data_IF_838068429057
#
_entry.id   IF_838068429057
#
_cell.length_a   1.000
_cell.length_b   1.000
_cell.length_c   1.000
_cell.angle_alpha   90.00
_cell.angle_beta   90.00
_cell.angle_gamma   90.00
#
_symmetry.space_group_name_H-M   'P 1'
#
loop_
_entity.id
_entity.type
_entity.pdbx_description
1 polymer ?
#
# COMPACT_ATOMS: atom_id res chain seq x y z
N UNK A 1 20.47 6.27 6.78
CA UNK A 1 20.57 5.62 7.46
C UNK A 1 21.37 5.70 8.68
N UNK A 2 20.51 6.25 9.99
CA UNK A 2 20.96 6.79 11.33
C UNK A 2 21.90 5.91 11.71
N UNK A 3 22.98 5.78 12.77
CA UNK A 3 23.60 5.49 13.38
C UNK A 3 23.21 4.59 14.24
N UNK A 4 21.94 4.39 14.50
CA UNK A 4 21.11 3.79 15.46
C UNK A 4 20.55 2.61 14.69
N UNK A 5 20.62 2.86 13.40
CA UNK A 5 19.87 1.82 12.43
C UNK A 5 20.84 1.05 12.10
N UNK A 6 21.99 1.48 11.95
CA UNK A 6 23.46 0.38 11.47
C UNK A 6 23.41 -0.83 12.36
N UNK A 7 23.40 -0.33 13.73
CA UNK A 7 24.04 -0.67 14.65
C UNK A 7 22.72 -1.63 15.08
N UNK A 8 21.38 -1.46 15.15
CA UNK A 8 20.23 -2.38 14.66
C UNK A 8 20.71 -3.59 13.97
N UNK A 9 20.83 -2.94 12.88
CA UNK A 9 20.95 -4.35 11.28
C UNK A 9 22.37 -5.03 11.75
N UNK A 10 23.23 -4.64 12.57
CA UNK A 10 24.55 -5.63 13.15
C UNK A 10 24.05 -6.01 14.20
N UNK A 11 22.77 -5.64 15.41
CA UNK A 11 22.46 -6.42 16.33
C UNK A 11 21.62 -8.04 15.39
N UNK A 12 20.96 -7.41 14.25
CA UNK A 12 19.62 -8.42 13.97
C UNK A 12 20.63 -9.69 13.34
N UNK A 13 21.77 -8.77 12.31
CA UNK A 13 22.64 -9.85 11.34
C UNK A 13 23.10 -10.84 12.35
N UNK A 14 23.75 -10.69 13.77
CA UNK A 14 24.42 -11.32 14.81
C UNK A 14 23.31 -12.69 15.10
N UNK A 15 22.07 -12.06 15.64
CA UNK A 15 21.09 -13.33 15.40
C UNK A 15 20.96 -14.29 14.42
N UNK A 16 21.13 -13.70 13.19
CA UNK A 16 20.49 -14.60 11.82
C UNK A 16 21.93 -15.43 11.12
N UNK A 17 22.69 -14.85 11.48
CA UNK A 17 24.04 -14.82 10.57
C UNK A 17 24.09 -16.36 10.55
N UNK A 18 23.75 -17.19 11.61
CA UNK A 18 23.85 -18.32 11.52
C UNK A 18 23.06 -19.45 10.64
N UNK A 19 21.67 -18.68 9.86
CA UNK A 19 20.85 -19.27 8.68
C UNK A 19 21.35 -19.08 7.65
N UNK A 20 21.35 -20.25 6.69
CA UNK A 20 22.25 -20.40 5.56
C UNK A 20 21.41 -19.55 4.58
N UNK A 21 20.09 -18.70 4.64
CA UNK A 21 19.13 -17.97 3.89
C UNK A 21 20.14 -16.47 3.85
N UNK A 22 19.73 -16.09 5.12
CA UNK A 22 20.18 -14.66 5.21
C UNK A 22 21.96 -14.25 4.75
N UNK A 23 22.54 -15.69 5.24
CA UNK A 23 24.06 -15.63 4.87
C UNK A 23 23.85 -15.49 2.55
N UNK A 24 23.63 -16.27 1.91
CA UNK A 24 23.58 -16.62 0.54
C UNK A 24 23.01 -15.17 0.12
N UNK A 25 21.89 -14.34 0.80
CA UNK A 25 21.60 -12.80 0.08
C UNK A 25 22.21 -11.90 0.54
N UNK A 26 23.55 -11.64 1.40
CA UNK A 26 24.23 -10.69 1.54
C UNK A 26 25.78 -10.93 0.68
N UNK A 27 26.17 -9.61 0.27
CA UNK A 27 27.78 -9.69 -0.31
C UNK A 27 28.71 -9.96 0.65
N UNK A 28 30.01 -10.11 0.76
CA UNK A 28 30.94 -10.46 1.55
C UNK A 28 30.99 -8.81 2.37
N UNK A 29 30.82 -7.97 1.45
CA UNK A 29 31.28 -6.27 1.92
C UNK A 29 29.91 -6.37 2.91
N UNK A 30 28.96 -6.21 2.59
CA UNK A 30 27.62 -6.34 2.98
C UNK A 30 27.50 -6.91 4.82
N UNK A 31 28.32 -8.20 4.38
CA UNK A 31 28.43 -9.04 6.05
C UNK A 31 29.41 -8.22 6.91
N UNK A 32 30.38 -7.82 6.57
CA UNK A 32 31.75 -7.04 6.85
C UNK A 32 31.24 -6.37 7.58
N UNK A 33 30.43 -5.47 6.97
CA UNK A 33 29.83 -4.15 7.00
C UNK A 33 28.78 -4.25 8.48
N UNK A 34 27.96 -4.87 8.32
CA UNK A 34 27.44 -5.52 9.72
C UNK A 34 27.57 -6.41 10.60
N UNK A 35 28.73 -7.07 10.54
CA UNK A 35 29.77 -7.38 11.61
C UNK A 35 30.47 -6.07 12.40
N UNK A 36 31.08 -5.23 11.64
CA UNK A 36 31.36 -3.88 12.34
C UNK A 36 30.09 -3.04 12.74
N UNK A 37 29.80 -3.06 12.53
CA UNK A 37 28.34 -2.32 13.19
C UNK A 37 27.97 -3.09 14.61
N UNK A 38 27.80 -4.50 14.85
CA UNK A 38 27.74 -4.95 15.70
C UNK A 38 28.82 -4.86 16.83
N UNK A 39 30.41 -4.65 16.38
CA UNK A 39 31.45 -4.47 17.07
C UNK A 39 31.52 -3.35 17.44
N UNK A 40 30.77 -2.04 16.80
CA UNK A 40 30.39 -0.64 16.96
C UNK A 40 29.50 -0.70 17.93
N UNK A 41 28.20 -1.48 17.74
CA UNK A 41 26.96 -1.88 19.20
C UNK A 41 27.62 -2.18 20.49
N UNK A 42 28.62 -3.15 20.29
CA UNK A 42 29.26 -3.86 21.88
C UNK A 42 30.62 -2.91 22.65
N UNK A 43 30.46 -1.60 21.75
CA UNK A 43 31.41 -0.60 22.33
C UNK A 43 30.32 0.20 23.26
N UNK A 44 29.16 0.35 22.51
CA UNK A 44 28.29 1.39 23.42
C UNK A 44 28.01 1.17 24.78
N UNK A 45 27.82 2.04 25.61
CA UNK A 45 27.16 2.42 26.84
C UNK A 45 25.96 1.33 27.14
N UNK A 46 25.69 0.75 28.71
CA UNK A 46 24.71 0.21 28.90
C UNK A 46 22.91 0.81 28.89
N UNK A 47 22.77 1.97 28.54
CA UNK A 47 21.62 2.33 28.44
C UNK A 47 20.70 2.24 27.10
N UNK A 48 22.09 2.87 25.62
CA UNK A 48 22.53 2.67 24.42
C UNK A 48 22.27 1.67 23.95
N UNK A 49 22.67 0.22 24.43
CA UNK A 49 22.15 -0.75 24.25
C UNK A 49 20.73 -1.45 24.66
N UNK A 50 20.59 -0.45 25.35
CA UNK A 50 18.70 -1.21 26.22
C UNK A 50 17.97 -0.40 25.35
N UNK A 51 18.88 0.76 24.59
CA UNK A 51 17.49 1.46 23.55
C UNK A 51 17.36 0.68 22.67
N UNK A 52 18.62 0.13 22.11
CA UNK A 52 18.82 -0.63 20.48
C UNK A 52 18.07 -1.59 20.73
N UNK A 53 17.90 -2.58 22.18
CA UNK A 53 17.64 -3.54 21.91
C UNK A 53 16.29 -3.67 22.15
N UNK A 54 15.47 -2.64 22.66
CA UNK A 54 14.16 -3.07 23.39
C UNK A 54 13.62 -2.08 21.64
N UNK A 55 14.72 -1.31 20.92
CA UNK A 55 13.83 -0.35 19.57
C UNK A 55 13.73 -1.74 18.92
N UNK A 56 14.52 -2.55 18.71
CA UNK A 56 14.79 -4.08 17.73
C UNK A 56 13.73 -5.20 18.38
N UNK A 57 13.55 -5.31 19.53
CA UNK A 57 12.31 -5.91 20.21
C UNK A 57 11.03 -5.86 20.10
N UNK A 58 10.93 -4.04 19.60
CA UNK A 58 9.32 -3.64 19.37
C UNK A 58 9.03 -4.00 17.69
N UNK A 59 10.29 -3.91 17.05
CA UNK A 59 9.88 -4.82 15.36
C UNK A 59 9.46 -6.09 15.34
N UNK A 60 10.40 -6.74 16.04
CA UNK A 60 10.28 -8.32 16.41
C UNK A 60 9.36 -8.85 16.91
N UNK A 61 8.36 -7.88 17.54
CA UNK A 61 7.82 -8.43 18.57
C UNK A 61 6.11 -8.63 18.05
N UNK A 62 5.95 -9.66 18.20
CA UNK A 62 4.74 -10.37 17.60
C UNK A 62 3.20 -9.49 18.14
N UNK A 63 3.21 -8.57 18.88
CA UNK A 63 2.01 -8.09 19.47
C UNK A 63 1.64 -6.95 18.31
N UNK A 64 0.96 -6.93 17.61
CA UNK A 64 0.01 -6.44 16.29
C UNK A 64 -0.89 -5.71 17.13
N UNK A 65 -0.61 -4.42 16.52
CA UNK A 65 -1.52 -3.45 17.06
C UNK A 65 -3.05 -3.63 16.70
N UNK A 66 -4.24 -3.63 17.58
CA UNK A 66 -5.27 -3.94 17.57
C UNK A 66 -6.29 -3.18 17.13
N UNK A 67 -5.73 -1.81 16.88
CA UNK A 67 -6.58 -0.61 16.63
C UNK A 67 -7.11 -0.70 14.95
N UNK A 68 -6.58 -1.07 13.90
CA UNK A 68 -7.12 -1.42 12.42
C UNK A 68 -8.20 -2.66 13.03
N UNK A 69 -7.65 -3.38 13.14
CA UNK A 69 -8.77 -4.32 13.47
C UNK A 69 -10.22 -4.06 13.86
N UNK A 70 -10.11 -2.83 15.21
CA UNK A 70 -11.33 -2.19 15.76
C UNK A 70 -11.76 -1.29 14.57
N UNK A 71 -10.83 -1.19 13.99
CA UNK A 71 -11.98 0.41 13.05
C UNK A 71 -11.61 -0.25 11.68
N UNK A 72 -11.35 -1.51 11.35
CA UNK A 72 -11.97 -2.42 10.56
C UNK A 72 -13.78 -3.34 10.89
N UNK A 73 -13.72 -3.48 12.20
CA UNK A 73 -14.81 -4.09 12.37
C UNK A 73 -15.78 -3.07 12.41
N UNK A 74 -15.72 -1.73 13.20
CA UNK A 74 -16.31 -0.76 13.31
C UNK A 74 -16.89 0.06 12.01
N UNK A 75 -15.55 0.13 11.08
CA UNK A 75 -15.84 0.47 9.35
C UNK A 75 -17.18 -0.20 8.68
N UNK A 76 -17.02 -2.27 9.04
CA UNK A 76 -17.84 -2.82 8.44
C UNK A 76 -19.59 -2.52 9.25
N UNK A 77 -19.12 -2.97 10.10
CA UNK A 77 -20.90 -2.59 10.74
C UNK A 77 -21.48 -0.94 10.13
N UNK A 78 -20.67 -0.04 10.17
CA UNK A 78 -21.19 1.66 9.54
C UNK A 78 -21.97 1.43 8.33
N UNK A 79 -21.17 0.50 7.42
CA UNK A 79 -21.29 0.24 6.03
C UNK A 79 -21.98 -0.50 5.75
N UNK A 80 -22.71 -2.04 6.44
CA UNK A 80 -23.61 -2.05 6.30
C UNK A 80 -24.95 -1.52 7.04
N UNK A 81 -24.86 -0.67 7.86
CA UNK A 81 -25.87 -0.05 8.17
C UNK A 81 -26.33 1.05 7.26
N UNK A 82 -24.90 1.76 6.36
CA UNK A 82 -25.28 2.83 5.59
C UNK A 82 -26.08 1.81 4.27
N UNK A 83 -25.66 0.81 3.75
CA UNK A 83 -26.04 0.05 2.58
C UNK A 83 -27.45 -0.54 3.03
N UNK A 84 -27.91 -0.61 4.21
CA UNK A 84 -29.60 -1.33 4.42
C UNK A 84 -30.26 0.15 4.18
N UNK A 85 -29.67 1.55 4.82
CA UNK A 85 -30.37 2.90 5.21
C UNK A 85 -30.78 2.93 3.37
N UNK A 86 -29.46 3.02 2.59
CA UNK A 86 -29.80 3.73 1.34
C UNK A 86 -30.34 2.57 0.39
N UNK A 87 -30.53 1.17 0.92
CA UNK A 87 -31.39 0.37 0.18
C UNK A 87 -32.35 0.21 0.62
N UNK A 88 -33.11 1.17 1.43
CA UNK A 88 -34.58 1.35 1.78
C UNK A 88 -34.82 2.47 1.45
N UNK A 89 -34.38 3.56 2.06
CA UNK A 89 -34.71 5.04 0.91
C UNK A 89 -34.58 5.14 -0.49
N UNK A 90 -33.45 4.59 -1.25
CA UNK A 90 -33.28 4.71 -2.71
C UNK A 90 -33.35 3.78 -3.30
N UNK A 91 -34.64 2.70 -3.58
CA UNK A 91 -34.78 1.08 -3.95
C UNK A 91 -34.35 1.02 -5.29
N UNK A 92 -34.58 1.99 -6.60
CA UNK A 92 -34.24 2.50 -7.54
C UNK A 92 -32.67 2.66 -8.09
N UNK A 93 -32.01 3.12 -7.08
CA UNK A 93 -30.56 3.09 -7.41
C UNK A 93 -29.68 1.77 -7.24
N UNK A 94 -29.83 0.36 -7.89
CA UNK A 94 -29.34 -0.79 -7.59
C UNK A 94 -27.86 -0.84 -8.31
N UNK A 95 -27.84 -0.57 -9.16
CA UNK A 95 -25.98 -0.50 -9.14
C UNK A 95 -25.33 0.41 -9.24
N UNK A 96 -25.74 2.06 -9.37
CA UNK A 96 -25.10 2.47 -8.41
C UNK A 96 -24.44 2.55 -7.05
N UNK A 97 -25.48 1.61 -6.48
CA UNK A 97 -25.43 1.29 -5.00
C UNK A 97 -24.21 0.10 -5.10
N UNK A 98 -24.21 -0.81 -5.76
CA UNK A 98 -23.18 -1.68 -5.41
C UNK A 98 -21.76 -1.02 -6.02
N UNK A 99 -21.50 0.10 -6.77
CA UNK A 99 -20.54 0.62 -7.13
C UNK A 99 -20.15 1.60 -6.22
N UNK A 100 -20.91 2.43 -5.53
CA UNK A 100 -20.58 3.00 -4.11
C UNK A 100 -20.00 2.27 -2.63
N UNK A 101 -20.69 1.04 -2.62
CA UNK A 101 -20.51 0.19 -1.56
C UNK A 101 -19.69 -0.30 -1.73
N UNK A 102 -19.18 -0.92 -2.94
CA UNK A 102 -18.36 -1.76 -3.08
C UNK A 102 -16.50 -1.20 -2.65
N UNK A 103 -16.50 -0.05 -3.19
CA UNK A 103 -15.34 1.03 -2.87
C UNK A 103 -15.52 1.20 -1.57
N UNK A 104 -16.45 1.00 -0.73
CA UNK A 104 -16.41 1.79 0.92
C UNK A 104 -15.85 0.58 1.61
N UNK A 105 -16.53 -0.45 0.78
CA UNK A 105 -16.20 -1.99 1.39
C UNK A 105 -14.75 -2.31 1.27
N UNK A 106 -13.41 -1.93 0.23
CA UNK A 106 -12.45 -1.72 0.27
C UNK A 106 -11.92 -1.43 0.89
N UNK A 107 -12.27 -0.21 1.02
CA UNK A 107 -11.84 1.19 2.31
C UNK A 107 -11.84 0.32 3.70
N UNK A 108 -13.31 -0.25 3.64
CA UNK A 108 -13.30 -0.71 5.18
C UNK A 108 -12.27 -1.85 5.26
N UNK A 109 -12.22 -2.74 4.44
CA UNK A 109 -11.17 -4.32 4.44
C UNK A 109 -9.74 -4.00 4.40
N UNK A 110 -8.78 -2.16 3.98
CA UNK A 110 -8.06 -1.97 3.85
C UNK A 110 -7.16 -1.87 5.58
N UNK A 111 -8.23 -1.44 6.74
CA UNK A 111 -7.87 -1.72 8.03
C UNK A 111 -7.24 -3.03 8.30
N UNK A 112 -8.43 -4.05 8.07
CA UNK A 112 -7.94 -5.68 8.56
C UNK A 112 -6.65 -5.65 7.64
N UNK A 113 -6.66 -5.34 6.23
CA UNK A 113 -4.73 -5.68 5.47
C UNK A 113 -3.67 -4.87 6.12
N UNK A 114 -3.80 -3.99 7.23
CA UNK A 114 -2.95 -3.01 7.69
C UNK A 114 -2.49 -4.14 9.06
N UNK A 115 -3.84 -4.31 9.57
CA UNK A 115 -3.50 -5.46 10.69
C UNK A 115 -2.85 -7.13 10.65
N UNK A 116 -3.10 -7.40 9.18
CA UNK A 116 -2.47 -8.57 8.96
C UNK A 116 -1.07 -8.23 8.55
N UNK A 117 -0.47 -7.11 8.07
CA UNK A 117 0.79 -6.85 8.09
C UNK A 117 1.61 -6.64 9.26
N UNK A 118 2.88 -7.70 9.23
CA UNK A 118 4.00 -7.47 10.24
C UNK A 118 4.44 -6.38 10.98
N UNK A 119 4.44 -5.91 12.22
CA UNK A 119 5.36 -4.55 12.43
C UNK A 119 6.10 -3.68 11.75
N UNK A 120 6.98 -4.78 11.03
CA UNK A 120 8.57 -4.52 10.23
C UNK A 120 7.90 -3.90 9.01
N UNK A 121 6.64 -4.82 8.85
CA UNK A 121 6.28 -4.15 6.91
C UNK A 121 5.41 -3.25 7.47
N UNK A 122 4.67 -2.50 8.12
CA UNK A 122 4.05 -1.72 8.77
C UNK A 122 5.09 -0.23 8.54
N UNK A 123 6.09 -0.79 9.18
CA UNK A 123 7.13 0.66 9.52
C UNK A 123 7.95 0.67 7.94
N UNK A 124 8.49 -0.22 7.75
CA UNK A 124 9.00 -0.50 6.55
C UNK A 124 8.77 0.06 5.13
N UNK A 125 7.56 -0.34 4.96
CA UNK A 125 6.80 0.18 3.70
C UNK A 125 5.55 1.32 3.94
N UNK A 126 5.28 1.79 5.01
CA UNK A 126 4.28 3.07 5.60
C UNK A 126 5.33 4.05 6.12
N UNK A 127 6.76 4.56 5.19
CA UNK A 127 7.15 5.69 5.52
C UNK A 127 7.46 6.70 4.48
N UNK A 128 7.15 7.81 4.94
CA UNK A 128 7.45 8.55 3.51
C UNK A 128 9.05 8.68 3.07
N UNK A 129 9.39 8.48 2.12
CA UNK A 129 10.63 8.39 1.77
C UNK A 129 11.23 9.96 1.00
N UNK A 130 11.29 10.99 1.69
CA UNK A 130 11.49 12.46 1.05
C UNK A 130 12.28 12.61 0.57
N UNK A 131 13.29 11.69 -0.41
CA UNK A 131 13.83 11.90 -1.03
C UNK A 131 14.11 12.53 -2.57
N UNK A 132 14.58 13.22 -3.26
CA UNK A 132 14.25 14.18 -4.17
C UNK A 132 13.73 13.46 -5.14
N UNK A 133 14.12 11.91 -5.38
CA UNK A 133 14.41 11.00 -6.87
C UNK A 133 13.01 10.88 -6.11
N UNK A 134 12.06 10.11 -4.94
CA UNK A 134 11.13 9.68 -4.78
C UNK A 134 9.85 10.49 -4.86
N UNK A 135 9.70 11.50 -4.85
CA UNK A 135 9.46 12.71 -4.88
C UNK A 135 9.01 13.22 -6.05
N UNK A 136 10.22 13.11 -7.26
CA UNK A 136 10.28 13.08 -8.76
C UNK A 136 9.36 12.07 -9.29
N UNK A 137 9.42 10.76 -8.80
CA UNK A 137 8.94 9.30 -8.86
C UNK A 137 7.11 9.92 -9.29
N UNK A 138 7.02 10.33 -8.12
CA UNK A 138 5.84 10.26 -7.18
C UNK A 138 4.99 11.05 -7.97
N UNK A 139 5.35 12.36 -8.66
CA UNK A 139 4.81 13.42 -9.28
C UNK A 139 4.60 13.01 -10.72
N UNK A 140 5.95 12.04 -11.08
CA UNK A 140 5.28 11.35 -12.47
C UNK A 140 4.38 10.22 -12.22
N UNK A 141 4.33 9.46 -11.57
CA UNK A 141 3.77 8.48 -11.27
C UNK A 141 2.21 8.90 -11.07
N UNK A 142 2.03 10.18 -10.18
CA UNK A 142 0.22 11.02 -10.04
C UNK A 142 0.09 11.67 -11.76
N UNK A 143 0.93 12.28 -12.19
CA UNK A 143 0.51 12.47 -13.85
C UNK A 143 0.20 11.59 -14.47
N UNK A 144 0.79 10.52 -14.79
CA UNK A 144 0.61 9.23 -15.74
C UNK A 144 -0.58 8.70 -14.98
N UNK A 145 -0.90 8.39 -14.13
CA UNK A 145 -2.12 7.68 -13.55
C UNK A 145 -3.40 8.30 -13.94
N UNK A 146 -3.28 9.66 -13.50
CA UNK A 146 -4.58 10.83 -13.72
C UNK A 146 -4.98 11.14 -15.61
N UNK A 147 -3.79 10.86 -16.19
CA UNK A 147 -3.81 10.68 -17.45
C UNK A 147 -4.83 10.00 -18.02
N UNK A 148 -4.05 8.05 -17.75
CA UNK A 148 -4.60 6.83 -17.87
C UNK A 148 -6.36 6.89 -16.98
N UNK A 149 -6.00 7.45 -16.61
CA UNK A 149 -7.94 7.27 -15.59
C UNK A 149 -8.82 8.46 -15.55
N UNK A 150 -8.26 9.63 -16.37
CA UNK A 150 -8.73 10.36 -17.32
C UNK A 150 -9.75 9.74 -18.51
N UNK A 151 -8.55 8.97 -19.57
CA UNK A 151 -8.68 8.28 -20.80
C UNK A 151 -9.72 7.18 -20.32
N UNK A 152 -9.82 6.35 -19.17
CA UNK A 152 -10.41 5.29 -18.89
C UNK A 152 -12.10 5.81 -18.45
N UNK A 153 -12.13 7.19 -17.90
CA UNK A 153 -13.36 7.81 -17.95
C UNK A 153 -14.22 8.34 -18.78
N UNK A 154 -13.53 8.80 -19.57
CA UNK A 154 -14.27 9.14 -20.94
C UNK A 154 -15.32 8.47 -21.89
N UNK A 155 -14.96 7.16 -21.29
CA UNK A 155 -15.95 6.16 -22.15
C UNK A 155 -16.88 5.83 -20.87
N UNK A 156 -17.00 5.97 -19.88
CA UNK A 156 -18.13 6.01 -18.73
C UNK A 156 -19.45 6.51 -18.75
N UNK A 157 -20.84 6.48 -18.69
CA UNK A 157 -21.69 7.09 -18.95
C UNK A 157 -22.19 7.16 -17.29
N UNK A 158 -21.15 7.39 -16.52
CA UNK A 158 -21.45 8.10 -15.20
C UNK A 158 -20.76 9.34 -14.93
N UNK A 159 -21.17 10.63 -14.44
CA UNK A 159 -21.04 11.81 -14.51
C UNK A 159 -21.40 11.76 -12.89
N UNK A 160 -19.59 11.60 -11.90
CA UNK A 160 -20.04 11.92 -10.56
C UNK A 160 -20.56 13.18 -9.88
N UNK A 161 -20.69 14.34 -10.85
CA UNK A 161 -21.35 15.56 -10.15
C UNK A 161 -22.88 15.44 -10.23
N UNK A 162 -23.23 14.62 -11.19
CA UNK A 162 -24.96 14.25 -10.73
C UNK A 162 -25.27 13.39 -9.43
N UNK A 163 -24.86 13.54 -8.53
CA UNK A 163 -24.64 12.53 -7.26
C UNK A 163 -25.12 13.93 -6.49
N UNK A 164 -26.17 13.99 -5.84
CA UNK A 164 -26.67 14.25 -4.29
C UNK A 164 -24.96 14.44 -3.20
N UNK A 165 -25.27 15.41 -2.44
CA UNK A 165 -23.61 15.61 -1.79
C UNK A 165 -23.16 14.37 -0.37
N UNK A 166 -24.69 13.35 -0.39
CA UNK A 166 -24.59 12.26 0.28
C UNK A 166 -23.63 11.10 -0.36
N UNK A 167 -23.95 10.53 -1.62
CA UNK A 167 -23.53 9.37 -1.94
C UNK A 167 -22.36 10.44 -2.82
N UNK A 168 -21.71 11.08 -2.71
CA UNK A 168 -20.52 12.06 -3.61
C UNK A 168 -19.80 11.77 -2.48
N UNK A 169 -20.09 11.84 -1.44
CA UNK A 169 -19.05 12.02 0.24
C UNK A 169 -19.00 10.79 0.22
N UNK A 170 -19.53 9.73 0.15
CA UNK A 170 -19.43 8.19 0.16
C UNK A 170 -18.21 7.89 -0.72
N UNK A 171 -18.89 8.48 -1.60
CA UNK A 171 -17.84 7.80 -3.31
C UNK A 171 -16.69 8.47 -2.79
N UNK A 172 -16.38 9.96 -2.52
CA UNK A 172 -15.06 10.35 -2.74
C UNK A 172 -14.51 9.51 -1.23
N UNK A 173 -15.20 9.64 -0.29
CA UNK A 173 -14.54 8.26 0.68
C UNK A 173 -13.73 7.10 0.68
N UNK A 174 -14.55 6.74 -0.08
CA UNK A 174 -14.65 5.13 -0.80
C UNK A 174 -12.76 5.12 -1.87
N UNK A 175 -13.27 6.09 -3.14
CA UNK A 175 -12.00 6.00 -3.90
C UNK A 175 -10.74 6.73 -3.09
N UNK A 176 -10.86 7.11 -2.32
CA UNK A 176 -9.97 8.03 -1.41
C UNK A 176 -8.82 6.95 -0.41
N UNK A 177 -9.67 5.69 0.10
CA UNK A 177 -9.41 5.14 0.83
C UNK A 177 -9.04 3.25 0.37
N UNK A 178 -9.88 3.20 -0.66
CA UNK A 178 -9.98 1.87 -1.29
C UNK A 178 -8.47 1.37 -1.62
N UNK A 179 -7.64 2.22 -2.16
CA UNK A 179 -6.82 2.04 -3.08
C UNK A 179 -5.81 1.47 -1.56
N UNK A 180 -5.54 1.67 -0.49
CA UNK A 180 -4.85 1.22 0.90
C UNK A 180 -5.02 -0.44 0.89
N UNK A 181 -5.99 -0.97 0.51
CA UNK A 181 -6.42 -2.33 0.02
C UNK A 181 -5.46 -2.60 -0.79
N UNK A 182 -6.13 -2.26 -1.74
CA UNK A 182 -5.07 -2.57 -3.35
C UNK A 182 -3.91 -2.14 -2.99
N UNK A 183 -3.28 -1.17 -2.63
CA UNK A 183 -1.84 -1.36 -2.73
C UNK A 183 -0.67 -2.34 -1.98
N UNK A 184 -1.88 -3.06 -0.50
CA UNK A 184 -1.30 -3.59 -0.09
C UNK A 184 -1.01 -5.28 -0.34
N UNK A 185 -2.48 -5.23 -0.94
CA UNK A 185 -2.58 -6.26 -1.71
C UNK A 185 -1.76 -6.75 -3.15
N UNK A 186 -1.76 -5.78 -3.94
CA UNK A 186 -1.24 -6.23 -5.31
C UNK A 186 0.32 -5.76 -5.06
N UNK A 187 1.31 -4.53 -4.38
CA UNK A 187 2.20 -4.31 -4.27
C UNK A 187 2.87 -4.84 -3.15
N UNK A 188 2.40 -5.29 -2.04
CA UNK A 188 3.10 -6.52 -1.39
C UNK A 188 2.99 -8.37 -0.98
N UNK A 189 1.33 -8.23 -1.12
CA UNK A 189 1.12 -9.72 -0.76
C UNK A 189 1.01 -10.77 -1.78
N UNK A 190 0.78 -10.34 -2.95
CA UNK A 190 0.85 -10.85 -4.51
C UNK A 190 2.40 -10.93 -5.02
N UNK A 191 3.38 -9.80 -4.96
CA UNK A 191 4.44 -10.02 -5.71
C UNK A 191 5.65 -10.46 -4.73
N UNK A 192 5.19 -10.62 -3.78
CA UNK A 192 5.69 -11.18 -2.20
C UNK A 192 6.00 -12.84 -2.31
N UNK A 193 4.60 -13.49 -2.81
CA UNK A 193 4.47 -14.68 -2.93
C UNK A 193 5.34 -14.92 -4.20
N UNK A 194 5.98 -14.60 -5.49
CA UNK A 194 6.15 -14.95 -6.37
C UNK A 194 7.82 -14.97 -6.46
N UNK A 195 8.75 -14.15 -5.15
CA UNK A 195 9.97 -14.82 -5.79
C UNK A 195 10.76 -14.04 -4.39
N UNK A 196 11.63 -14.19 -4.39
CA UNK A 196 13.08 -12.63 -3.55
C UNK A 196 13.51 -12.26 -4.55
N UNK A 197 13.51 -10.35 -4.36
CA UNK A 197 13.97 -9.48 -5.04
C UNK A 197 14.96 -9.22 -6.16
N UNK A 198 14.77 -8.39 -7.16
CA UNK A 198 14.13 -7.65 -7.89
C UNK A 198 13.16 -8.34 -8.40
N UNK A 199 11.57 -7.89 -7.38
CA UNK A 199 10.90 -8.59 -8.37
C UNK A 199 9.48 -7.56 -9.40
N UNK A 200 10.30 -7.53 -10.44
CA UNK A 200 9.72 -6.77 -11.52
C UNK A 200 8.69 -8.12 -12.05
N UNK A 201 8.79 -9.27 -11.88
CA UNK A 201 8.33 -10.53 -12.41
C UNK A 201 6.79 -10.33 -11.58
N UNK A 202 7.03 -10.35 -10.11
CA UNK A 202 6.00 -10.60 -8.92
C UNK A 202 5.46 -9.08 -9.31
N UNK A 203 5.12 -8.01 -9.47
CA UNK A 203 4.78 -6.63 -9.78
C UNK A 203 3.98 -6.93 -11.34
N UNK A 204 4.95 -7.55 -12.51
CA UNK A 204 4.10 -7.42 -13.98
C UNK A 204 2.66 -8.42 -13.38
N UNK A 205 2.99 -9.60 -12.75
CA UNK A 205 2.06 -10.64 -12.57
C UNK A 205 0.71 -9.84 -11.66
N UNK A 206 0.85 -9.30 -10.55
CA UNK A 206 0.08 -8.81 -10.07
C UNK A 206 -0.66 -7.50 -10.76
N UNK A 207 0.33 -6.49 -11.54
CA UNK A 207 -0.43 -5.95 -12.23
C UNK A 207 -1.59 -6.56 -13.72
N UNK A 208 -1.35 -7.80 -14.11
CA UNK A 208 -1.96 -8.16 -14.89
C UNK A 208 -3.31 -8.76 -13.73
N UNK A 209 -3.30 -9.25 -12.90
CA UNK A 209 -4.37 -9.60 -12.19
C UNK A 209 -4.95 -8.07 -11.29
N UNK A 210 -4.33 -7.43 -11.24
CA UNK A 210 -4.96 -6.18 -10.78
C UNK A 210 -6.14 -5.80 -12.38
N UNK A 211 -5.46 -5.77 -13.43
CA UNK A 211 -6.58 -5.21 -14.63
C UNK A 211 -7.48 -6.42 -14.99
N UNK A 212 -7.24 -7.58 -14.83
CA UNK A 212 -8.92 -8.89 -14.19
C UNK A 212 -9.36 -8.41 -13.32
N UNK A 213 -9.00 -8.01 -12.13
CA UNK A 213 -9.98 -7.73 -11.59
C UNK A 213 -10.94 -6.05 -11.59
N UNK A 214 -10.56 -5.74 -12.69
CA UNK A 214 -11.47 -4.63 -13.35
C UNK A 214 -12.15 -4.86 -14.21
N UNK A 215 -12.31 -5.97 -14.70
CA UNK A 215 -13.15 -6.40 -15.71
C UNK A 215 -13.48 -5.39 -16.93
N UNK A 216 -12.11 -5.05 -17.52
CA UNK A 216 -12.21 -4.27 -18.85
C UNK A 216 -13.11 -5.09 -19.90
N UNK A 217 -14.21 -3.93 -20.31
CA UNK A 217 -15.02 -3.83 -21.36
C UNK A 217 -14.13 -4.24 -22.93
N UNK A 218 -12.74 -3.71 -23.23
CA UNK A 218 -12.51 -3.90 -24.25
C UNK A 218 -11.01 -4.04 -24.34
N UNK A 219 -10.50 -4.39 -25.04
CA UNK A 219 -8.59 -4.92 -25.16
C UNK A 219 -7.64 -3.39 -25.06
N UNK A 220 -8.42 -2.04 -25.34
CA UNK A 220 -8.06 -0.73 -24.96
C UNK A 220 -7.75 0.02 -23.54
N UNK A 221 -9.40 -0.71 -22.83
CA UNK A 221 -9.19 -0.78 -21.65
C UNK A 221 -8.59 -1.39 -20.65
N UNK A 222 -8.28 -2.43 -20.91
CA UNK A 222 -7.29 -3.71 -20.57
C UNK A 222 -6.10 -3.26 -20.25
N UNK A 223 -5.71 -2.22 -21.60
CA UNK A 223 -4.14 -1.97 -21.84
C UNK A 223 -3.70 -0.71 -20.77
N UNK A 224 -5.01 0.13 -20.69
CA UNK A 224 -4.65 1.16 -19.51
C UNK A 224 -4.90 0.59 -18.28
N UNK A 225 -5.74 0.13 -17.68
CA UNK A 225 -5.86 -0.55 -16.27
C UNK A 225 -4.46 -1.21 -15.91
N UNK A 226 -3.54 -2.49 -17.15
CA UNK A 226 -2.42 -2.51 -16.84
C UNK A 226 -1.23 -1.75 -16.99
N UNK A 227 -1.73 -0.28 -17.85
CA UNK A 227 -0.74 0.40 -17.12
C UNK A 227 -0.51 1.36 -15.81
N UNK A 228 -1.81 1.72 -15.58
CA UNK A 228 -2.07 1.98 -14.05
C UNK A 228 -1.07 1.22 -13.08
N UNK A 229 -1.65 0.12 -13.46
CA UNK A 229 -1.42 -1.14 -11.97
C UNK A 229 0.76 -0.92 -12.19
N UNK A 230 0.75 -0.95 -13.23
CA UNK A 230 2.47 -1.14 -14.10
C UNK A 230 2.76 0.52 -13.40
N UNK A 231 2.82 1.54 -13.37
CA UNK A 231 3.19 2.87 -12.65
C UNK A 231 2.92 3.00 -11.43
N UNK A 232 1.98 2.40 -10.73
CA UNK A 232 2.07 2.33 -9.13
C UNK A 232 3.44 1.26 -8.50
N UNK A 233 3.47 -0.20 -9.40
CA UNK A 233 4.10 -1.04 -9.18
C UNK A 233 5.82 -0.69 -9.79
N UNK A 234 6.04 0.36 -10.66
CA UNK A 234 7.18 0.79 -10.99
C UNK A 234 7.59 2.17 -9.86
N UNK A 235 7.05 2.40 -8.99
CA UNK A 235 6.49 3.75 -7.97
C UNK A 235 6.60 2.89 -7.14
N UNK A 236 6.29 1.53 -6.70
CA UNK A 236 6.48 0.86 -5.44
C UNK A 236 8.21 0.60 -5.35
N UNK A 237 8.71 0.41 -6.46
CA UNK A 237 10.43 -0.43 -6.47
C UNK A 237 10.33 0.81 -6.35
N UNK A 238 10.68 2.12 -7.02
CA UNK A 238 11.55 3.17 -7.15
C UNK A 238 11.67 3.58 -5.31
N UNK A 239 10.68 3.85 -4.68
CA UNK A 239 10.82 4.11 -3.45
C UNK A 239 10.44 3.42 -2.47
N UNK A 240 10.57 2.43 -2.83
CA UNK A 240 10.09 1.43 -1.49
C UNK A 240 8.91 1.41 -0.64
N UNK A 241 8.19 2.05 -1.21
CA UNK A 241 6.96 2.25 -0.42
C UNK A 241 6.09 2.26 -0.50
N UNK A 242 4.68 1.84 -0.12
CA UNK A 242 3.16 1.54 -0.06
C UNK A 242 3.07 2.80 0.49
N UNK A 243 3.36 3.96 0.75
CA UNK A 243 2.78 5.05 1.74
C UNK A 243 2.63 5.61 0.36
N UNK A 244 4.06 5.91 -0.35
CA UNK A 244 3.84 6.49 -1.75
C UNK A 244 2.95 6.33 -2.90
N UNK A 245 2.86 4.95 -2.93
CA UNK A 245 1.82 4.30 -4.03
C UNK A 245 0.09 4.46 -3.46
N UNK A 246 0.07 4.23 -2.53
CA UNK A 246 -1.05 4.62 -1.84
C UNK A 246 -1.90 6.41 -1.99
N UNK A 247 -0.82 7.18 -1.63
CA UNK A 247 -1.11 8.62 -1.68
C UNK A 247 -1.07 8.74 -3.26
N UNK A 248 -0.72 8.49 -3.98
CA UNK A 248 -0.42 8.60 -5.70
C UNK A 248 -1.83 8.07 -6.14
N UNK A 249 -1.97 6.71 -5.79
CA UNK A 249 -3.38 6.09 -6.31
C UNK A 249 -4.32 6.97 -5.76
N UNK A 250 -4.89 7.25 -4.25
CA UNK A 250 -5.82 7.99 -3.83
C UNK A 250 -6.11 9.16 -4.31
N UNK A 251 -5.21 10.09 -4.95
CA UNK A 251 -4.66 11.40 -5.45
C UNK A 251 -5.42 11.44 -6.37
N UNK A 252 -4.88 10.29 -7.25
CA UNK A 252 -5.13 10.59 -8.98
C UNK A 252 -6.84 9.93 -8.83
N UNK A 253 -7.20 8.82 -8.13
CA UNK A 253 -9.34 8.51 -8.40
C UNK A 253 -9.40 9.84 -7.42
N UNK A 254 -9.39 10.62 -6.29
CA UNK A 254 -9.84 11.69 -6.15
C UNK A 254 -10.17 12.82 -6.91
N UNK A 255 -8.49 13.83 -7.53
CA UNK A 255 -8.67 14.34 -8.55
C UNK A 255 -9.57 14.05 -9.92
N UNK A 256 -9.71 13.04 -10.30
CA UNK A 256 -10.61 12.43 -11.63
C UNK A 256 -12.00 12.61 -10.83
N UNK A 257 -12.64 12.03 -9.72
CA UNK A 257 -13.76 12.20 -9.24
C UNK A 257 -14.54 13.52 -9.23
N UNK A 258 -13.13 14.39 -8.86
CA UNK A 258 -13.45 15.90 -8.59
C UNK A 258 -13.63 16.87 -9.95
N UNK A 259 -12.73 16.35 -10.86
CA UNK A 259 -12.42 16.59 -12.11
C UNK A 259 -13.45 16.24 -13.44
N UNK A 260 -14.37 15.08 -13.41
CA UNK A 260 -14.92 14.71 -14.32
C UNK A 260 -16.05 16.03 -13.97
N UNK A 261 -16.80 16.17 -14.93
CA UNK A 261 -17.88 16.69 -14.79
C UNK A 261 -19.46 16.28 -14.98
#
# INVERSE_FOLDING_TARGET
>A
MSNHELKRAGLLWQMIKGQPGPRSLLTSKERNALSDHYEEYRSLGADEKRTISRSLQSYLSSSRPTWPAVVGIVGIILWTALLLYDGSQYPALGILRLHLFYMLLLANLSFFAIYFLDNLEIRLYFRLDLRPSSLLSSILAFTALTMLLATINLGLPYAPRKLDPFHYSLLLVGVGIAPLFEEIAFRQWLPSRIGRDPHWLGHLIASAIFTAAHIPDSPEMALYYFLCALTLALLRIQTDSLLWTFLVHASANVAIVIASP
#
